data_IF_621281633816
#
_entry.id   IF_621281633816
#
_cell.length_a   1.000
_cell.length_b   1.000
_cell.length_c   1.000
_cell.angle_alpha   90.00
_cell.angle_beta   90.00
_cell.angle_gamma   90.00
#
_symmetry.space_group_name_H-M   'P 1'
#
loop_
_entity.id
_entity.type
_entity.pdbx_description
1 polymer ?
#
# COMPACT_ATOMS: atom_id res chain seq x y z
N UNK A 1 -8.57 3.89 19.40
CA UNK A 1 -8.25 4.46 18.37
C UNK A 1 -9.59 4.37 17.82
N UNK A 2 -10.16 5.66 17.17
CA UNK A 2 -11.29 6.30 16.51
C UNK A 2 -11.13 5.95 14.69
N UNK A 3 -11.06 4.96 14.25
CA UNK A 3 -11.60 5.05 12.93
C UNK A 3 -12.34 6.12 12.55
N UNK A 4 -11.60 6.68 12.21
CA UNK A 4 -12.59 8.04 11.46
C UNK A 4 -13.57 7.35 9.57
N UNK A 5 -14.67 7.07 9.99
CA UNK A 5 -14.90 6.75 8.78
C UNK A 5 -14.16 7.66 7.39
N UNK A 6 -13.22 7.66 6.48
CA UNK A 6 -12.86 7.81 5.63
C UNK A 6 -13.68 7.27 4.47
N UNK A 7 -14.84 7.98 3.52
CA UNK A 7 -15.55 7.72 2.42
C UNK A 7 -14.92 7.05 1.72
N UNK A 8 -14.91 5.25 2.30
CA UNK A 8 -14.03 4.29 1.24
C UNK A 8 -13.79 4.88 0.22
N UNK A 9 -12.38 4.39 -0.06
CA UNK A 9 -12.26 4.82 -1.45
C UNK A 9 -13.19 3.82 -2.54
N UNK A 10 -13.32 3.68 -3.69
CA UNK A 10 -13.77 2.77 -5.19
C UNK A 10 -12.35 1.83 -5.07
N UNK A 11 -12.42 0.94 -3.86
CA UNK A 11 -11.83 -0.21 -3.97
C UNK A 11 -12.37 -1.12 -4.38
N UNK A 12 -11.77 -1.91 -5.38
CA UNK A 12 -12.07 -3.42 -6.36
C UNK A 12 -12.69 -3.92 -4.98
N UNK A 13 -13.92 -4.84 -5.59
CA UNK A 13 -14.69 -5.90 -4.22
C UNK A 13 -13.51 -7.27 -4.68
N UNK A 14 -13.47 -7.77 -3.19
CA UNK A 14 -12.58 -8.63 -2.52
C UNK A 14 -13.11 -9.69 -2.26
N UNK A 15 -13.87 -10.65 -2.56
CA UNK A 15 -14.93 -11.30 -2.34
C UNK A 15 -14.17 -12.16 -0.89
N UNK A 16 -14.78 -12.47 -0.19
CA UNK A 16 -13.94 -13.01 0.71
C UNK A 16 -13.74 -14.31 0.87
N UNK A 17 -14.18 -15.35 0.14
CA UNK A 17 -14.01 -16.56 -0.47
C UNK A 17 -12.31 -16.41 -1.52
N UNK A 18 -12.56 -15.72 -2.31
CA UNK A 18 -10.78 -15.38 -2.85
C UNK A 18 -9.68 -14.96 -2.14
N UNK A 19 -10.31 -13.92 -1.14
CA UNK A 19 -9.46 -13.51 0.17
C UNK A 19 -8.96 -14.73 1.23
N UNK A 20 -9.56 -15.78 1.45
CA UNK A 20 -9.01 -16.33 2.21
C UNK A 20 -8.15 -18.10 1.62
N UNK A 21 -8.60 -17.85 0.17
CA UNK A 21 -7.75 -18.77 -0.67
C UNK A 21 -6.22 -18.10 -0.95
N UNK A 22 -6.13 -16.89 -1.21
CA UNK A 22 -5.01 -16.13 -1.24
C UNK A 22 -4.31 -15.85 0.27
N UNK A 23 -4.72 -15.67 1.27
CA UNK A 23 -3.96 -15.64 2.30
C UNK A 23 -3.94 -17.04 3.16
N UNK A 24 -4.80 -18.26 2.36
CA UNK A 24 -4.13 -19.32 3.20
C UNK A 24 -5.14 -19.64 3.90
N UNK A 25 -6.04 -19.01 4.67
CA UNK A 25 -6.98 -18.83 6.00
C UNK A 25 -7.80 -20.25 5.97
N UNK A 26 -7.16 -20.92 7.19
CA UNK A 26 -7.74 -22.09 7.32
C UNK A 26 -9.13 -22.23 7.58
N UNK A 27 -9.45 -23.12 7.13
CA UNK A 27 -11.23 -23.64 7.85
C UNK A 27 -11.22 -23.03 9.38
N UNK A 28 -12.90 -22.68 9.18
CA UNK A 28 -13.60 -22.48 10.90
C UNK A 28 -12.41 -20.82 11.23
N UNK A 29 -11.55 -20.82 10.68
CA UNK A 29 -10.82 -19.51 11.53
C UNK A 29 -11.53 -18.03 10.98
N UNK A 30 -12.21 -17.19 12.05
CA UNK A 30 -13.22 -15.91 11.78
C UNK A 30 -12.22 -14.74 11.17
N UNK A 31 -12.39 -13.76 10.34
CA UNK A 31 -11.58 -12.57 10.18
C UNK A 31 -12.28 -11.54 11.04
N UNK A 32 -11.51 -10.88 11.29
CA UNK A 32 -11.13 -9.87 12.48
C UNK A 32 -11.43 -8.53 11.72
N UNK A 33 -12.42 -7.72 12.23
CA UNK A 33 -12.72 -6.50 12.16
C UNK A 33 -14.46 -6.37 11.35
N UNK A 34 -14.48 -5.36 11.55
CA UNK A 34 -15.95 -4.93 10.90
C UNK A 34 -15.98 -4.64 9.17
N UNK A 35 -17.41 -4.45 8.50
CA UNK A 35 -17.49 -3.86 7.11
C UNK A 35 -16.36 -4.11 6.08
N UNK A 36 -16.11 -3.61 5.05
CA UNK A 36 -16.03 -4.25 3.60
C UNK A 36 -14.29 -4.64 4.06
N UNK A 37 -14.13 -5.96 3.40
CA UNK A 37 -12.92 -6.72 3.27
C UNK A 37 -11.11 -5.25 3.20
N UNK A 38 -11.68 -5.08 1.82
CA UNK A 38 -10.77 -4.15 1.63
C UNK A 38 -10.40 -2.54 2.53
N UNK A 39 -11.70 -2.42 3.15
CA UNK A 39 -11.36 -1.37 4.10
C UNK A 39 -10.64 -1.73 4.90
N UNK A 40 -11.15 -2.99 5.58
CA UNK A 40 -10.20 -3.41 6.85
C UNK A 40 -8.69 -3.50 6.26
N UNK A 41 -7.94 -4.01 5.55
CA UNK A 41 -7.15 -4.50 4.79
C UNK A 41 -5.87 -2.97 4.97
N UNK A 42 -6.86 -2.09 3.80
CA UNK A 42 -6.09 -0.99 3.15
C UNK A 42 -6.13 0.25 4.23
N UNK A 43 -7.51 0.60 5.00
CA UNK A 43 -8.04 1.95 5.28
C UNK A 43 -8.09 1.54 7.11
N UNK A 44 -8.54 0.92 7.66
CA UNK A 44 -8.58 0.37 9.16
C UNK A 44 -7.32 0.28 9.77
N UNK A 45 -7.21 1.01 10.81
CA UNK A 45 -5.48 0.61 11.72
C UNK A 45 -5.65 -0.65 12.41
N UNK A 46 -4.86 -1.18 12.29
CA UNK A 46 -4.61 -3.47 12.67
C UNK A 46 -3.29 -3.00 13.99
N UNK A 47 -3.33 -3.82 14.86
CA UNK A 47 -2.65 -3.93 16.01
C UNK A 47 -2.49 -5.74 16.07
N UNK A 48 -1.12 -6.10 16.24
CA UNK A 48 -0.57 -6.91 15.94
C UNK A 48 0.24 -7.74 17.21
N UNK A 49 0.48 -8.85 18.05
CA UNK A 49 1.69 -9.06 18.65
C UNK A 49 2.60 -10.01 17.62
N UNK A 50 3.90 -9.27 17.36
CA UNK A 50 4.92 -9.82 16.23
C UNK A 50 6.02 -10.50 17.00
N UNK A 51 6.13 -10.30 18.39
CA UNK A 51 6.89 -10.92 19.49
C UNK A 51 6.27 -11.15 20.68
N UNK A 52 7.15 -11.80 21.20
CA UNK A 52 6.54 -12.40 23.12
C UNK A 52 7.95 -13.35 23.53
N UNK A 53 8.49 -12.34 24.72
CA UNK A 53 9.40 -12.84 25.07
C UNK A 53 9.35 -13.52 26.49
N UNK A 54 9.22 -14.77 26.91
CA UNK A 54 8.52 -15.16 28.41
C UNK A 54 9.38 -16.57 28.68
N UNK A 55 9.22 -16.85 29.93
CA UNK A 55 9.73 -18.12 29.89
C UNK A 55 10.24 -19.56 28.65
N UNK A 56 10.97 -19.72 27.97
CA UNK A 56 10.78 -21.48 27.21
C UNK A 56 10.08 -22.59 27.85
N UNK A 57 9.52 -23.20 26.92
CA UNK A 57 8.57 -24.09 27.55
C UNK A 57 9.53 -25.60 28.46
N UNK A 58 10.68 -25.95 28.27
CA UNK A 58 12.32 -26.58 28.00
C UNK A 58 12.56 -26.24 29.23
N UNK A 59 12.61 -25.00 30.20
CA UNK A 59 13.25 -24.35 30.92
C UNK A 59 12.13 -23.83 32.41
N UNK A 60 10.78 -24.48 31.81
CA UNK A 60 9.00 -23.83 32.31
C UNK A 60 9.13 -25.16 33.79
N UNK A 61 9.32 -24.29 35.15
CA UNK A 61 8.65 -25.17 36.24
C UNK A 61 7.58 -25.05 36.90
N UNK A 62 7.77 -25.21 38.22
CA UNK A 62 6.07 -25.25 38.77
C UNK A 62 6.19 -24.20 39.93
N UNK A 63 6.95 -22.26 39.05
CA UNK A 63 7.03 -21.50 39.61
C UNK A 63 6.51 -20.23 38.64
N UNK A 64 5.63 -19.15 39.21
CA UNK A 64 4.98 -17.94 38.26
C UNK A 64 6.61 -17.04 37.53
N UNK A 65 5.89 -17.38 36.54
CA UNK A 65 6.67 -16.29 35.41
C UNK A 65 6.36 -14.59 36.09
N UNK A 66 7.57 -14.21 36.29
CA UNK A 66 7.42 -12.71 36.99
C UNK A 66 7.29 -11.54 35.94
N UNK A 67 7.12 -11.92 34.56
CA UNK A 67 7.55 -10.76 33.47
C UNK A 67 7.31 -11.50 32.19
N UNK A 68 6.65 -10.68 31.20
CA UNK A 68 6.60 -10.97 30.02
C UNK A 68 6.63 -9.59 29.21
N UNK A 69 7.19 -9.93 28.06
CA UNK A 69 7.33 -8.84 26.88
C UNK A 69 7.17 -9.15 25.94
N UNK A 70 6.14 -7.85 24.79
CA UNK A 70 5.51 -8.47 23.86
C UNK A 70 6.07 -7.48 23.44
N UNK A 71 6.09 -7.65 21.92
CA UNK A 71 6.36 -6.59 20.43
C UNK A 71 5.34 -6.27 19.61
N UNK A 72 4.72 -5.22 19.78
CA UNK A 72 3.32 -4.76 18.82
C UNK A 72 3.82 -4.44 18.09
N UNK A 73 3.37 -4.37 16.63
CA UNK A 73 2.59 -3.52 15.34
C UNK A 73 1.85 -3.03 15.85
N UNK A 74 1.47 -1.99 15.76
CA UNK A 74 -0.05 -1.09 15.56
C UNK A 74 0.46 -0.47 13.82
N UNK A 75 0.33 -1.05 12.63
CA UNK A 75 -0.31 -0.13 11.37
C UNK A 75 -1.78 0.85 11.84
N UNK A 76 -1.13 2.52 11.26
CA UNK A 76 -2.03 3.45 11.51
C UNK A 76 -2.99 3.49 9.84
N UNK A 77 -4.42 4.16 10.13
CA UNK A 77 -5.03 4.24 8.88
C UNK A 77 -4.49 5.19 8.47
N UNK A 78 -4.61 6.18 6.88
CA UNK A 78 -4.32 7.04 5.97
C UNK A 78 -4.72 8.39 7.37
N UNK A 79 -3.62 9.68 6.96
CA UNK A 79 -4.61 10.73 7.86
C UNK A 79 -4.76 10.15 9.62
N UNK A 80 -4.00 9.50 9.74
CA UNK A 80 -3.82 9.41 11.24
C UNK A 80 -2.57 9.68 11.75
N UNK A 81 -2.44 10.41 12.94
CA UNK A 81 -1.15 10.49 13.47
C UNK A 81 -0.83 9.73 14.23
N UNK A 82 0.82 9.22 13.85
CA UNK A 82 1.41 8.42 14.64
C UNK A 82 1.67 8.84 16.19
N UNK A 83 1.94 9.79 16.56
CA UNK A 83 1.97 10.12 17.93
C UNK A 83 0.99 9.99 18.46
N UNK A 84 -0.45 10.57 18.13
CA UNK A 84 -1.41 10.31 18.80
C UNK A 84 -1.59 9.14 19.03
N UNK A 85 -1.49 8.07 17.91
CA UNK A 85 -2.18 6.78 17.97
C UNK A 85 -1.19 5.97 19.10
N UNK A 86 0.14 6.07 19.07
CA UNK A 86 0.97 5.46 20.14
C UNK A 86 0.30 6.23 21.43
N UNK A 87 0.43 7.29 21.92
CA UNK A 87 0.14 7.79 23.64
C UNK A 87 -1.80 6.97 23.48
N UNK A 88 -2.27 6.98 22.53
CA UNK A 88 -3.35 6.46 22.75
C UNK A 88 -3.33 4.62 23.11
N UNK A 89 -2.98 4.00 22.26
CA UNK A 89 -2.61 2.57 22.94
C UNK A 89 -1.65 2.26 24.15
N UNK A 90 -0.62 3.05 24.52
CA UNK A 90 0.29 3.24 26.05
C UNK A 90 -1.15 3.46 27.10
N UNK A 91 -1.65 4.50 26.52
CA UNK A 91 -2.87 4.78 27.57
C UNK A 91 -3.81 3.76 28.02
N UNK A 92 -4.18 3.17 27.04
CA UNK A 92 -4.97 1.82 27.06
C UNK A 92 -4.75 0.47 27.71
N UNK A 93 -2.99 0.40 27.48
CA UNK A 93 -2.75 -0.79 28.03
C UNK A 93 -2.35 -0.32 29.60
N UNK A 94 -1.33 0.75 29.84
CA UNK A 94 -1.84 1.06 30.94
C UNK A 94 -3.34 0.73 32.30
N UNK A 95 -3.48 1.39 31.54
CA UNK A 95 -5.18 1.53 32.18
C UNK A 95 -5.57 0.36 32.25
N UNK A 96 -5.61 -0.91 31.28
CA UNK A 96 -5.96 -2.12 31.61
C UNK A 96 -5.03 -3.02 31.92
N UNK A 97 -4.09 -2.81 32.74
CA UNK A 97 -3.25 -3.75 33.39
C UNK A 97 -3.99 -4.78 33.91
N UNK A 98 -3.91 -5.84 33.92
CA UNK A 98 -4.59 -6.78 35.14
C UNK A 98 -4.19 -7.17 36.49
N UNK A 99 -5.05 -7.59 37.59
CA UNK A 99 -4.68 -7.43 38.57
C UNK A 99 -3.52 -6.44 39.77
N UNK A 100 -3.58 -5.22 38.80
CA UNK A 100 -2.39 -4.41 39.31
C UNK A 100 -0.58 -4.98 38.83
N UNK A 101 -0.93 -5.49 37.75
CA UNK A 101 0.29 -5.37 37.18
C UNK A 101 1.02 -4.15 36.44
N UNK A 102 2.37 -4.20 36.42
CA UNK A 102 2.95 -2.81 36.12
C UNK A 102 3.32 -3.04 34.79
N UNK A 103 2.47 -2.19 33.61
CA UNK A 103 3.20 -1.95 32.60
C UNK A 103 4.17 -1.05 32.15
N UNK A 104 4.96 -1.29 31.14
CA UNK A 104 5.48 -0.29 30.67
C UNK A 104 5.70 -0.42 28.88
N UNK A 105 5.62 0.95 28.61
CA UNK A 105 5.58 0.69 27.21
C UNK A 105 7.21 1.75 26.97
N UNK A 106 7.74 1.09 25.71
CA UNK A 106 8.72 1.70 25.35
C UNK A 106 8.47 2.21 23.52
N UNK A 107 8.81 2.79 23.11
CA UNK A 107 8.24 3.41 21.68
C UNK A 107 9.32 3.00 21.15
N UNK A 108 8.79 2.42 19.83
CA UNK A 108 9.97 2.06 19.02
C UNK A 108 9.51 2.95 17.66
N UNK A 109 10.17 2.70 16.17
CA UNK A 109 10.13 3.34 15.26
C UNK A 109 8.88 3.45 15.29
N UNK A 110 8.61 4.62 14.51
CA UNK A 110 6.90 5.53 13.78
C UNK A 110 7.07 6.19 12.81
N UNK A 111 6.37 6.32 11.65
CA UNK A 111 6.29 6.90 10.48
C UNK A 111 4.82 7.27 9.82
N UNK A 112 4.11 8.18 9.26
CA UNK A 112 3.47 8.56 8.94
C UNK A 112 2.84 7.31 8.31
N UNK A 113 0.87 7.07 8.12
CA UNK A 113 0.85 6.32 7.06
C UNK A 113 0.97 7.18 5.33
N UNK A 114 1.11 7.33 4.47
CA UNK A 114 0.83 7.31 2.70
C UNK A 114 -0.43 7.26 2.49
N UNK A 115 -0.77 8.58 1.65
CA UNK A 115 -1.92 8.58 1.26
C UNK A 115 -1.61 9.02 0.14
N UNK A 116 -1.52 8.51 -0.91
CA UNK A 116 -1.39 8.93 -2.92
C UNK A 116 -2.49 9.94 -3.17
N UNK A 117 -2.13 10.41 -3.44
CA UNK A 117 -3.40 11.94 -4.35
C UNK A 117 -3.73 10.82 -5.63
N UNK A 118 -5.42 10.41 -5.65
CA UNK A 118 -5.76 9.21 -6.28
C UNK A 118 -5.05 9.74 -7.59
N UNK A 119 -5.63 11.21 -8.00
CA UNK A 119 -6.09 12.06 -9.28
C UNK A 119 -4.84 12.74 -9.83
N UNK A 120 -3.66 12.03 -10.32
CA UNK A 120 -2.40 13.24 -10.59
C UNK A 120 -2.25 12.71 -12.23
N UNK A 121 -1.74 13.72 -13.02
CA UNK A 121 -1.41 13.48 -14.14
C UNK A 121 -0.23 12.39 -14.49
N UNK A 122 0.33 12.06 -12.90
CA UNK A 122 1.14 10.62 -13.33
C UNK A 122 0.05 9.62 -12.59
N UNK A 123 -0.62 9.83 -11.60
CA UNK A 123 -1.36 8.77 -11.63
C UNK A 123 -2.25 8.50 -12.62
N UNK A 124 -2.86 9.23 -13.49
CA UNK A 124 -3.64 8.57 -14.57
C UNK A 124 -2.87 8.32 -15.73
N UNK A 125 -1.24 8.36 -15.91
CA UNK A 125 -0.61 8.42 -16.92
C UNK A 125 -0.10 6.75 -16.96
N UNK A 126 0.01 6.62 -15.05
CA UNK A 126 0.40 5.28 -14.39
C UNK A 126 -0.97 4.37 -14.62
N UNK A 127 -2.19 4.13 -14.33
CA UNK A 127 -3.34 3.70 -14.81
C UNK A 127 -3.32 3.54 -16.04
N UNK A 128 -3.21 4.03 -17.18
CA UNK A 128 -3.12 3.98 -18.55
C UNK A 128 -2.06 3.18 -18.86
N UNK A 129 -0.96 2.83 -18.22
CA UNK A 129 0.45 2.33 -18.60
C UNK A 129 0.04 1.17 -18.01
N UNK A 130 -0.63 1.03 -17.42
CA UNK A 130 -0.74 -0.53 -16.55
C UNK A 130 -1.89 -0.86 -17.18
N UNK A 131 -2.98 -0.53 -17.27
CA UNK A 131 -4.19 -0.73 -18.14
C UNK A 131 -3.84 -2.03 -19.81
N UNK A 132 -2.62 -0.80 -20.43
CA UNK A 132 -2.34 -1.10 -21.53
C UNK A 132 -1.46 -1.95 -21.67
N UNK A 133 -0.45 -2.47 -21.11
CA UNK A 133 0.48 -3.51 -20.85
C UNK A 133 -0.16 -4.73 -20.33
N UNK A 134 -1.41 -4.73 -19.36
CA UNK A 134 -2.29 -5.53 -18.57
C UNK A 134 -3.60 -6.07 -19.58
N UNK A 135 -3.42 -5.61 -20.03
CA UNK A 135 -5.04 -5.61 -21.37
C UNK A 135 -6.01 -5.41 -20.55
N UNK A 136 -6.40 -5.44 -18.60
CA UNK A 136 -7.52 -5.21 -18.30
C UNK A 136 -7.19 -3.70 -17.16
N UNK A 137 -8.41 -3.50 -16.78
CA UNK A 137 -8.41 -2.07 -16.10
C UNK A 137 -7.44 -2.12 -14.86
N UNK A 138 -6.87 -1.03 -14.81
CA UNK A 138 -6.04 -1.09 -13.41
C UNK A 138 -6.94 -0.29 -12.28
N UNK A 139 -6.52 -1.23 -10.89
CA UNK A 139 -7.35 -0.60 -9.98
C UNK A 139 -6.56 -0.09 -9.12
N UNK A 140 -6.76 0.98 -8.56
CA UNK A 140 -6.13 1.23 -6.85
C UNK A 140 -6.60 0.47 -5.62
N UNK A 141 -5.33 -0.23 -5.51
CA UNK A 141 -5.05 -0.98 -3.76
C UNK A 141 -4.93 -0.49 -2.84
N UNK A 142 -4.39 -0.51 -1.66
CA UNK A 142 -4.11 -0.03 -0.47
C UNK A 142 -3.03 -1.08 -0.01
N UNK A 143 -1.65 -0.79 0.23
CA UNK A 143 -0.73 -1.81 0.96
C UNK A 143 -0.60 -1.55 2.46
N UNK A 144 -0.18 -2.17 3.14
CA UNK A 144 -0.60 -3.03 4.10
C UNK A 144 1.05 -2.59 4.68
N UNK A 145 2.12 -1.60 4.42
CA UNK A 145 3.30 -1.93 4.85
C UNK A 145 3.90 -0.47 5.46
N UNK A 146 4.71 -0.01 5.97
CA UNK A 146 5.70 1.09 6.42
C UNK A 146 6.48 0.53 5.24
N UNK A 147 6.47 1.54 4.38
CA UNK A 147 8.12 2.00 3.70
C UNK A 147 8.20 3.70 3.65
N UNK A 148 9.21 3.53 4.65
CA UNK A 148 9.89 4.82 5.99
C UNK A 148 10.40 5.59 4.75
N UNK A 149 10.62 5.05 2.98
CA UNK A 149 11.77 5.71 2.30
C UNK A 149 10.75 6.98 1.75
N UNK A 150 9.43 6.56 1.70
CA UNK A 150 7.96 7.39 0.84
C UNK A 150 8.01 8.37 1.40
N UNK A 151 8.06 8.37 2.70
CA UNK A 151 8.14 9.77 3.31
C UNK A 151 9.08 10.57 3.53
N UNK A 152 10.42 9.96 3.31
CA UNK A 152 11.21 10.52 3.46
C UNK A 152 11.27 11.42 1.69
N UNK A 153 11.08 10.43 0.67
CA UNK A 153 10.86 10.82 -0.69
C UNK A 153 9.91 12.68 -1.09
N UNK A 154 8.89 12.46 0.08
CA UNK A 154 7.77 13.42 -0.28
C UNK A 154 8.81 14.97 0.76
N UNK A 155 9.07 14.20 1.84
CA UNK A 155 9.91 15.83 2.54
C UNK A 155 10.97 16.18 1.77
N UNK A 156 11.44 15.27 1.31
CA UNK A 156 12.61 15.77 0.30
C UNK A 156 12.42 16.44 -1.19
N UNK A 157 11.05 16.05 -1.78
CA UNK A 157 10.55 16.87 -2.81
C UNK A 157 9.48 16.70 -3.08
N UNK A 158 8.89 17.76 -1.84
CA UNK A 158 7.04 18.17 -2.28
C UNK A 158 6.40 18.16 -3.20
N UNK A 159 7.15 18.25 -4.61
CA UNK A 159 6.22 18.42 -5.77
C UNK A 159 6.20 17.13 -6.10
N UNK A 160 7.32 16.06 -5.83
CA UNK A 160 6.84 15.03 -6.78
C UNK A 160 5.87 13.65 -6.12
N UNK A 161 5.39 13.99 -7.63
CA UNK A 161 4.11 12.66 -7.42
C UNK A 161 4.63 10.94 -7.38
N UNK A 162 4.84 10.83 -5.99
CA UNK A 162 5.12 8.90 -5.64
C UNK A 162 4.11 8.30 -6.44
N UNK A 163 4.56 7.15 -6.90
CA UNK A 163 3.60 6.31 -7.60
C UNK A 163 4.35 4.92 -7.30
N UNK A 164 3.64 4.15 -6.25
CA UNK A 164 3.76 2.94 -5.99
C UNK A 164 3.24 1.88 -6.65
N UNK A 165 3.81 0.97 -7.71
CA UNK A 165 3.79 -0.37 -8.35
C UNK A 165 4.83 -0.93 -7.79
N UNK A 166 4.05 -2.85 -8.15
CA UNK A 166 5.05 -3.91 -7.88
C UNK A 166 4.47 -5.12 -8.86
N UNK A 167 5.06 -5.82 -8.61
CA UNK A 167 5.06 -7.12 -9.50
C UNK A 167 4.72 -8.23 -8.64
N UNK A 168 4.20 -8.46 -7.51
CA UNK A 168 3.93 -9.64 -6.76
C UNK A 168 2.54 -9.59 -6.72
N UNK A 169 2.57 -11.13 -6.66
CA UNK A 169 0.85 -11.66 -6.45
C UNK A 169 0.59 -12.53 -5.44
N UNK A 170 -0.32 -13.47 -5.24
CA UNK A 170 -0.90 -13.92 -3.73
C UNK A 170 0.48 -15.12 -3.79
N UNK A 171 0.96 -15.44 -5.02
CA UNK A 171 1.50 -16.66 -4.95
C UNK A 171 3.28 -16.70 -4.89
N UNK A 172 3.41 -15.20 -4.73
CA UNK A 172 4.46 -14.12 -4.71
C UNK A 172 5.48 -14.83 -3.08
N UNK A 173 4.98 -14.89 -2.33
CA UNK A 173 5.29 -15.22 -0.62
C UNK A 173 5.59 -14.21 -0.30
N UNK A 174 6.07 -12.95 -0.49
CA UNK A 174 6.79 -12.33 -0.71
C UNK A 174 7.30 -12.11 1.09
N UNK A 175 8.96 -11.78 1.36
CA UNK A 175 9.41 -11.58 2.55
C UNK A 175 9.41 -13.36 3.27
N UNK A 176 9.00 -14.72 2.12
CA UNK A 176 9.16 -15.45 3.01
C UNK A 176 9.43 -16.61 2.28
N UNK A 177 9.99 -18.40 2.59
CA UNK A 177 10.82 -19.03 2.08
C UNK A 177 10.06 -19.49 0.58
N UNK A 178 10.94 -19.31 -0.28
CA UNK A 178 10.78 -20.06 -1.83
C UNK A 178 9.93 -18.53 -2.26
N UNK A 179 9.90 -17.53 -2.35
CA UNK A 179 9.70 -16.29 -2.45
C UNK A 179 9.69 -16.40 -4.43
N UNK A 180 8.65 -15.77 -4.99
CA UNK A 180 8.86 -16.51 -6.48
C UNK A 180 8.07 -15.22 -7.10
N UNK A 181 8.19 -14.80 -8.26
CA UNK A 181 8.20 -13.64 -9.47
C UNK A 181 7.45 -14.55 -10.15
N UNK A 182 6.14 -14.17 -10.92
CA UNK A 182 5.61 -14.30 -11.97
C UNK A 182 6.34 -13.91 -13.46
N UNK A 183 6.80 -14.49 -14.23
CA UNK A 183 7.74 -14.07 -15.65
C UNK A 183 6.75 -12.94 -16.26
N UNK A 184 5.67 -14.09 -16.75
CA UNK A 184 5.09 -12.78 -17.24
C UNK A 184 4.04 -11.58 -17.27
N UNK A 185 4.24 -11.49 -16.10
CA UNK A 185 3.59 -10.03 -14.84
C UNK A 185 4.97 -9.42 -15.67
N UNK A 186 6.21 -9.79 -14.59
CA UNK A 186 7.34 -9.03 -15.04
C UNK A 186 7.78 -8.53 -16.42
N UNK A 187 7.13 -9.13 -17.52
CA UNK A 187 7.09 -8.91 -18.96
C UNK A 187 6.26 -7.69 -18.79
N UNK A 188 4.92 -7.61 -18.47
CA UNK A 188 4.07 -6.56 -18.35
C UNK A 188 4.42 -5.50 -17.62
N UNK A 189 5.11 -5.27 -16.67
CA UNK A 189 5.45 -4.55 -15.55
C UNK A 189 6.66 -3.46 -16.59
N UNK A 190 7.24 -4.33 -17.06
CA UNK A 190 8.17 -3.21 -17.71
C UNK A 190 8.06 -2.44 -18.80
N UNK A 191 6.71 -3.58 -19.33
CA UNK A 191 6.57 -2.62 -20.65
C UNK A 191 5.39 -1.06 -20.26
N UNK A 192 4.87 -1.29 -19.06
CA UNK A 192 3.85 -0.37 -18.17
C UNK A 192 5.04 0.60 -17.99
N UNK A 193 6.22 -0.13 -17.23
CA UNK A 193 6.80 1.25 -16.90
C UNK A 193 7.79 1.65 -18.34
N UNK A 194 7.85 1.16 -19.44
CA UNK A 194 8.27 2.11 -20.61
C UNK A 194 7.23 2.81 -21.04
N UNK A 195 6.09 2.33 -21.36
CA UNK A 195 5.01 3.17 -21.36
C UNK A 195 4.78 4.42 -20.81
N UNK A 196 4.81 4.53 -19.66
CA UNK A 196 4.41 5.29 -18.57
C UNK A 196 5.32 6.36 -18.72
N UNK A 197 7.03 6.06 -18.47
CA UNK A 197 7.86 6.90 -19.36
C UNK A 197 7.93 7.83 -20.81
N UNK A 198 7.52 7.09 -21.24
CA UNK A 198 7.39 7.33 -22.81
C UNK A 198 5.94 8.74 -22.93
N UNK A 199 4.89 8.47 -21.77
CA UNK A 199 4.05 9.41 -21.98
C UNK A 199 4.01 10.54 -21.01
N UNK A 200 4.59 10.11 -20.13
CA UNK A 200 5.78 11.60 -19.24
C UNK A 200 6.49 12.46 -19.96
N UNK A 201 7.21 11.60 -20.65
CA UNK A 201 8.14 12.51 -21.49
C UNK A 201 8.18 13.02 -23.17
N UNK A 202 6.23 12.79 -22.92
CA UNK A 202 5.31 13.55 -24.41
C UNK A 202 5.90 12.88 -25.32
N UNK A 203 6.36 11.41 -25.65
CA UNK A 203 6.37 10.68 -26.75
C UNK A 203 5.15 10.00 -27.15
N UNK A 204 4.42 9.51 -26.08
CA UNK A 204 3.02 9.19 -26.18
C UNK A 204 1.86 10.52 -25.84
N UNK A 205 1.03 10.30 -26.61
CA UNK A 205 -0.19 11.94 -26.39
C UNK A 205 -1.09 10.85 -25.38
N UNK A 206 -1.73 12.13 -24.84
CA UNK A 206 -2.76 11.14 -24.15
C UNK A 206 -3.92 11.03 -24.96
N UNK A 207 -4.73 9.82 -24.05
CA UNK A 207 -6.01 9.17 -25.28
C UNK A 207 -6.65 10.76 -25.24
N UNK A 208 -7.55 11.20 -26.78
CA UNK A 208 -8.34 11.94 -27.07
C UNK A 208 -7.49 13.02 -27.76
N UNK A 209 -6.42 13.37 -27.69
CA UNK A 209 -5.55 14.60 -28.70
C UNK A 209 -5.58 13.15 -29.75
N UNK A 210 -5.96 13.56 -30.62
CA UNK A 210 -5.59 12.74 -32.10
C UNK A 210 -4.55 14.13 -32.33
N UNK A 211 -3.08 14.49 -33.05
CA UNK A 211 -2.55 15.00 -33.21
C UNK A 211 -3.03 15.19 -34.75
N UNK A 212 -3.87 16.48 -35.11
CA UNK A 212 -3.49 16.90 -36.32
C UNK A 212 -2.26 16.76 -37.12
N UNK A 213 -1.83 15.99 -37.60
CA UNK A 213 -0.83 15.86 -38.81
C UNK A 213 -1.04 17.56 -39.67
N UNK A 214 -0.26 18.48 -39.35
CA UNK A 214 0.11 19.67 -40.12
C UNK A 214 0.68 18.75 -41.48
N UNK A 215 -0.69 19.42 -42.16
CA UNK A 215 -0.30 19.42 -43.58
C UNK A 215 1.04 20.05 -44.02
N UNK A 216 1.14 19.44 -44.99
CA UNK A 216 2.49 19.88 -45.12
C UNK A 216 2.63 21.47 -46.03
N UNK A 217 2.76 22.35 -46.40
CA UNK A 217 1.93 23.57 -47.36
C UNK A 217 2.75 23.23 -48.33
N UNK A 218 1.85 23.48 -49.06
CA UNK A 218 2.25 23.59 -50.45
C UNK A 218 3.11 24.74 -50.82
N UNK A 219 3.99 24.51 -51.47
CA UNK A 219 5.12 25.38 -52.05
C UNK A 219 4.60 26.62 -52.90
N UNK A 220 5.01 27.70 -52.13
CA UNK A 220 3.73 28.77 -53.15
C UNK A 220 4.37 28.42 -54.55
N UNK A 221 3.39 29.33 -55.64
CA UNK A 221 4.28 29.41 -56.95
C UNK A 221 4.51 30.31 -57.04
N UNK A 222 6.02 30.59 -57.73
CA UNK A 222 6.60 32.04 -58.10
C UNK A 222 5.23 32.37 -59.56
N UNK A 223 5.02 33.80 -59.29
CA UNK A 223 4.24 34.25 -60.33
C UNK A 223 5.56 35.26 -61.26
N UNK A 224 5.29 34.68 -62.19
CA UNK A 224 6.20 35.57 -63.14
C UNK A 224 5.26 36.79 -63.78
N UNK A 225 6.08 37.93 -63.56
CA UNK A 225 5.53 39.10 -63.77
C UNK A 225 6.30 39.84 -65.30
N UNK A 226 5.66 40.11 -66.15
CA UNK A 226 5.90 40.94 -67.51
C UNK A 226 5.67 41.69 -66.97
#
# INVERSE_FOLDING_TARGET
LVSRPQAAPDFPDYPEADFRADAGVLDGVGLIGTGDLTARLWTKPSLTVIGMDVTPLDLAGSVLAPSCTARLSLRIAPGQDPASALSALTAHLEAHAPFGARVSVTPGETGPAFDAPADTPASRAARWALTTAFGRDCVDIGQGGSIPFIATLQETFPDAQVLVTGIEDPDARAHSEDESMHLGDLERIVTAEALLLARLGGAVAPDGESGGAGEPGAPGGVADGA
#
